data_IF_083607827946
#
_entry.id   IF_083607827946
#
_cell.length_a   1.000
_cell.length_b   1.000
_cell.length_c   1.000
_cell.angle_alpha   90.00
_cell.angle_beta   90.00
_cell.angle_gamma   90.00
#
_symmetry.space_group_name_H-M   'P 1'
#
loop_
_entity.id
_entity.type
_entity.pdbx_description
1 polymer ?
#
# COMPACT_ATOMS: atom_id res chain seq x y z
N UNK A 1 54.44 12.97 -10.83
CA UNK A 1 52.99 13.66 -10.85
C UNK A 1 52.15 13.63 -11.88
N UNK A 2 50.81 13.02 -11.68
CA UNK A 2 49.79 12.56 -12.34
C UNK A 2 49.31 14.16 -12.76
N UNK A 3 49.17 14.05 -14.19
CA UNK A 3 48.35 15.46 -14.94
C UNK A 3 46.80 15.70 -14.20
N UNK A 4 46.73 16.79 -14.17
CA UNK A 4 44.80 17.09 -13.46
C UNK A 4 44.14 16.19 -14.57
N UNK A 5 44.23 15.83 -15.32
CA UNK A 5 43.07 14.88 -16.34
C UNK A 5 43.10 13.67 -15.67
N UNK A 6 44.17 13.18 -15.62
CA UNK A 6 44.33 11.49 -14.91
C UNK A 6 43.88 11.70 -13.09
N UNK A 7 44.34 12.53 -12.39
CA UNK A 7 43.64 12.72 -11.44
C UNK A 7 42.46 12.51 -11.39
N UNK A 8 41.50 13.30 -12.17
CA UNK A 8 40.09 13.15 -12.29
C UNK A 8 39.16 12.02 -12.59
N UNK A 9 40.22 11.32 -14.00
CA UNK A 9 39.68 9.96 -14.19
C UNK A 9 40.08 9.04 -13.21
N UNK A 10 41.08 8.85 -12.46
CA UNK A 10 40.88 8.47 -11.23
C UNK A 10 40.30 8.42 -10.04
N UNK A 11 39.71 9.60 -9.75
CA UNK A 11 38.41 10.38 -8.80
C UNK A 11 36.98 9.60 -9.28
N UNK A 12 36.97 9.90 -10.76
CA UNK A 12 35.57 9.52 -11.28
C UNK A 12 35.52 7.88 -10.98
N UNK A 13 36.77 7.00 -11.19
CA UNK A 13 36.76 5.18 -11.49
C UNK A 13 36.72 5.43 -9.89
N UNK A 14 37.20 5.81 -9.11
CA UNK A 14 37.20 5.14 -7.52
C UNK A 14 35.64 5.95 -7.37
N UNK A 15 35.02 6.55 -7.15
CA UNK A 15 33.76 7.02 -7.05
C UNK A 15 32.74 6.00 -7.89
N UNK A 16 32.84 5.01 -8.84
CA UNK A 16 32.52 4.08 -9.78
C UNK A 16 32.48 2.62 -9.12
N UNK A 17 33.93 2.97 -8.57
CA UNK A 17 33.91 1.41 -8.08
C UNK A 17 33.31 1.57 -6.27
N UNK A 18 33.31 2.47 -5.90
CA UNK A 18 32.88 2.62 -4.50
C UNK A 18 31.65 2.30 -4.32
N UNK A 19 30.64 2.73 -5.73
CA UNK A 19 29.62 2.13 -5.57
C UNK A 19 28.90 0.42 -6.30
N UNK A 20 30.36 -0.40 -5.73
CA UNK A 20 30.10 -1.51 -6.43
C UNK A 20 29.26 -2.80 -5.41
N UNK A 21 28.70 -1.85 -4.21
CA UNK A 21 28.15 -2.59 -2.74
C UNK A 21 26.83 -1.97 -3.23
N UNK A 22 25.76 -3.17 -3.74
CA UNK A 22 24.41 -2.68 -4.27
C UNK A 22 24.09 -1.62 -2.66
N UNK A 23 24.03 -1.79 -1.79
CA UNK A 23 23.71 -0.98 -0.55
C UNK A 23 24.09 0.61 -0.49
N UNK A 24 25.42 0.46 -0.45
CA UNK A 24 25.75 2.18 -0.58
C UNK A 24 25.29 2.92 -1.97
N UNK A 25 25.35 2.48 -2.87
CA UNK A 25 24.51 2.85 -4.65
C UNK A 25 23.15 3.16 -4.08
N UNK A 26 22.33 2.65 -3.08
CA UNK A 26 21.20 2.62 -3.01
C UNK A 26 20.95 4.13 -2.18
N UNK A 27 21.76 3.92 -1.12
CA UNK A 27 21.57 5.52 -0.16
C UNK A 27 22.22 6.59 -0.50
N UNK A 28 23.06 6.93 -1.55
CA UNK A 28 23.79 7.82 -2.72
C UNK A 28 22.46 8.07 -3.69
N UNK A 29 21.70 7.27 -4.16
CA UNK A 29 20.73 7.72 -5.00
C UNK A 29 19.62 8.17 -4.30
N UNK A 30 19.38 8.07 -3.32
CA UNK A 30 17.77 8.96 -2.24
C UNK A 30 18.87 9.94 -1.72
N UNK A 31 19.79 9.82 -1.16
CA UNK A 31 20.62 11.00 -1.14
C UNK A 31 20.49 12.46 -2.21
N UNK A 32 20.76 11.80 -3.47
CA UNK A 32 21.25 12.58 -4.61
C UNK A 32 19.73 13.47 -5.06
N UNK A 33 18.42 12.22 -4.85
CA UNK A 33 16.89 12.73 -5.31
C UNK A 33 17.02 14.00 -3.80
N UNK A 34 17.16 13.60 -3.03
CA UNK A 34 17.06 14.68 -2.09
C UNK A 34 17.61 16.17 -1.64
N UNK A 35 18.95 15.34 -2.11
CA UNK A 35 19.47 16.84 -2.71
C UNK A 35 19.14 17.62 -3.79
N UNK A 36 18.28 17.12 -4.99
CA UNK A 36 17.84 17.54 -6.02
C UNK A 36 16.65 18.35 -5.39
N UNK A 37 15.83 18.01 -4.41
CA UNK A 37 14.60 18.45 -4.03
C UNK A 37 14.87 19.41 -3.20
N UNK A 38 16.22 19.76 -1.84
CA UNK A 38 16.47 20.76 -1.38
C UNK A 38 16.39 21.90 -2.12
N UNK A 39 17.42 21.96 -3.23
CA UNK A 39 17.36 22.88 -4.25
C UNK A 39 16.39 23.42 -5.28
N UNK A 40 15.73 22.39 -4.96
CA UNK A 40 13.89 22.75 -5.66
C UNK A 40 14.08 22.24 -6.86
N UNK A 41 15.11 21.43 -7.46
CA UNK A 41 15.18 20.77 -8.85
C UNK A 41 14.18 20.00 -9.06
N UNK A 42 12.72 20.34 -8.72
CA UNK A 42 11.45 18.71 -8.39
C UNK A 42 11.34 17.70 -9.73
N UNK A 43 11.47 17.91 -10.62
CA UNK A 43 11.72 17.36 -11.56
C UNK A 43 12.69 16.14 -11.78
N UNK A 44 14.44 16.72 -11.75
CA UNK A 44 15.29 16.03 -11.31
C UNK A 44 15.10 15.10 -10.09
N UNK A 45 14.55 15.23 -9.00
CA UNK A 45 14.31 14.92 -7.86
C UNK A 45 13.06 13.91 -8.26
N UNK A 46 11.80 14.08 -8.79
CA UNK A 46 10.98 13.28 -9.49
C UNK A 46 11.56 12.04 -9.88
N UNK A 47 12.48 12.25 -11.28
CA UNK A 47 13.13 11.49 -11.72
C UNK A 47 13.75 10.37 -11.31
N UNK A 48 14.68 10.44 -9.97
CA UNK A 48 15.29 9.90 -9.20
C UNK A 48 14.44 9.01 -8.29
N UNK A 49 14.10 9.77 -7.74
CA UNK A 49 12.82 9.05 -7.30
C UNK A 49 11.97 7.88 -7.39
N UNK A 50 11.49 7.91 -8.86
CA UNK A 50 10.31 6.90 -9.76
C UNK A 50 11.82 5.97 -10.00
N UNK A 51 12.62 6.30 -10.42
CA UNK A 51 13.46 5.32 -11.02
C UNK A 51 13.92 4.49 -9.97
N UNK A 52 14.08 4.81 -9.08
CA UNK A 52 14.73 4.28 -7.81
C UNK A 52 13.43 3.35 -7.19
N UNK A 53 12.35 4.14 -6.70
CA UNK A 53 10.98 2.94 -6.31
C UNK A 53 10.88 1.65 -7.33
N UNK A 54 11.09 2.41 -8.42
CA UNK A 54 10.95 0.90 -9.48
C UNK A 54 11.97 -0.01 -9.47
N UNK A 55 13.13 0.53 -9.66
CA UNK A 55 14.04 -0.60 -9.10
C UNK A 55 14.01 -1.39 -7.71
N UNK A 56 13.64 -0.69 -6.41
CA UNK A 56 13.81 -0.68 -5.67
C UNK A 56 12.67 -2.04 -5.08
N UNK A 57 11.11 -2.28 -5.76
CA UNK A 57 10.31 -2.52 -6.14
C UNK A 57 10.50 -4.27 -7.57
N UNK A 58 11.47 -3.61 -8.57
CA UNK A 58 11.75 -4.90 -8.95
C UNK A 58 12.80 -6.09 -8.15
N UNK A 59 13.07 -5.33 -7.38
CA UNK A 59 14.32 -6.08 -6.54
C UNK A 59 13.30 -7.00 -5.41
N UNK A 60 12.31 -6.41 -4.87
CA UNK A 60 11.72 -7.16 -3.75
C UNK A 60 10.60 -7.96 -4.54
N UNK A 61 10.60 -8.20 -6.04
CA UNK A 61 9.86 -9.10 -6.67
C UNK A 61 10.66 -10.30 -7.43
N UNK A 62 11.82 -9.71 -7.74
CA UNK A 62 12.85 -10.56 -8.50
C UNK A 62 13.35 -11.92 -7.85
N UNK A 63 12.57 -12.86 -8.22
CA UNK A 63 13.33 -14.23 -8.20
C UNK A 63 14.43 -14.35 -9.21
N UNK A 64 15.91 -14.35 -8.44
CA UNK A 64 16.89 -14.48 -8.63
C UNK A 64 16.98 -16.22 -9.02
N UNK A 65 16.98 -16.86 -9.83
CA UNK A 65 17.21 -17.97 -10.03
C UNK A 65 18.61 -18.58 -9.57
N UNK A 66 19.59 -17.55 -9.13
CA UNK A 66 20.83 -17.94 -8.53
C UNK A 66 20.68 -17.89 -7.17
N UNK A 67 20.31 -17.05 -6.51
CA UNK A 67 19.64 -16.38 -5.33
C UNK A 67 19.85 -17.89 -4.50
N UNK A 68 20.87 -18.56 -4.14
CA UNK A 68 20.50 -19.48 -3.02
C UNK A 68 21.85 -19.24 -1.87
N UNK A 69 20.91 -19.46 -0.69
CA UNK A 69 21.38 -18.98 0.40
C UNK A 69 22.25 -19.99 1.13
N UNK A 70 23.04 -20.15 1.94
CA UNK A 70 23.61 -21.67 2.61
C UNK A 70 23.62 -20.88 4.29
N UNK A 71 22.64 -21.89 4.25
CA UNK A 71 22.29 -22.42 6.15
C UNK A 71 20.70 -21.23 6.27
N UNK A 72 20.02 -22.20 6.34
CA UNK A 72 18.06 -21.26 6.07
C UNK A 72 18.02 -20.25 7.38
N UNK A 73 18.54 -20.54 8.48
CA UNK A 73 17.78 -19.75 10.10
C UNK A 73 18.53 -18.21 9.76
N UNK A 74 19.52 -18.45 9.77
CA UNK A 74 20.46 -16.85 9.64
C UNK A 74 20.22 -16.06 7.94
N UNK A 75 20.33 -17.08 6.99
CA UNK A 75 19.85 -16.50 5.87
C UNK A 75 18.49 -15.70 6.08
N UNK A 76 17.69 -16.47 6.14
CA UNK A 76 16.30 -15.79 6.05
C UNK A 76 15.78 -14.70 6.68
N UNK A 77 16.40 -14.87 8.22
CA UNK A 77 15.99 -13.15 9.33
C UNK A 77 17.19 -12.54 8.44
N UNK A 78 18.09 -12.56 7.88
CA UNK A 78 19.02 -11.27 6.36
C UNK A 78 18.21 -11.07 5.62
N UNK A 79 17.47 -12.12 4.95
CA UNK A 79 16.49 -11.48 3.55
C UNK A 79 15.11 -11.02 4.05
N UNK A 80 14.70 -11.06 5.50
CA UNK A 80 13.42 -10.48 6.15
C UNK A 80 14.15 -8.89 6.20
N UNK A 81 15.60 -8.56 6.83
CA UNK A 81 15.94 -7.74 7.31
C UNK A 81 15.78 -6.81 5.49
N UNK A 82 16.57 -7.28 4.62
CA UNK A 82 16.70 -6.64 3.53
C UNK A 82 15.63 -6.38 2.53
N UNK A 83 14.63 -7.09 2.99
CA UNK A 83 13.39 -7.09 2.14
C UNK A 83 12.91 -6.11 2.72
N UNK A 84 12.53 -6.16 4.12
CA UNK A 84 11.67 -4.85 5.03
C UNK A 84 12.58 -3.47 4.71
N UNK A 85 13.64 -3.24 4.58
CA UNK A 85 14.27 -2.10 4.79
C UNK A 85 14.50 -1.57 2.93
N UNK A 86 14.72 -2.66 1.70
CA UNK A 86 13.86 -1.96 0.26
C UNK A 86 12.38 -1.78 0.50
N UNK A 87 11.57 -2.22 1.54
CA UNK A 87 10.23 -2.14 1.25
C UNK A 87 9.38 -0.52 1.52
N UNK A 88 10.58 -0.13 3.03
CA UNK A 88 10.70 1.29 3.66
C UNK A 88 11.14 2.41 2.20
N UNK A 89 12.30 1.56 1.80
CA UNK A 89 12.92 2.45 1.00
C UNK A 89 11.71 2.95 0.05
N UNK A 90 11.36 1.84 -0.86
CA UNK A 90 10.24 1.87 -1.84
C UNK A 90 9.19 2.76 -1.56
N UNK A 91 8.32 2.77 -0.42
CA UNK A 91 7.56 3.48 -0.18
C UNK A 91 8.05 4.99 0.34
N UNK A 92 9.16 5.40 0.78
CA UNK A 92 9.78 6.58 0.73
C UNK A 92 9.91 7.29 -0.27
N UNK A 93 10.31 6.88 -1.34
CA UNK A 93 10.20 7.09 -2.93
C UNK A 93 9.29 7.40 -3.80
N UNK A 94 8.48 6.19 -3.32
CA UNK A 94 6.94 7.10 -3.99
C UNK A 94 5.96 7.86 -3.25
N UNK A 95 6.25 8.36 -2.09
CA UNK A 95 6.17 9.39 -1.35
C UNK A 95 6.34 10.87 -2.10
N UNK A 96 7.91 10.46 -1.72
CA UNK A 96 8.40 12.08 -2.40
C UNK A 96 8.37 12.05 -3.52
N UNK A 97 8.01 10.76 -4.63
CA UNK A 97 8.04 11.26 -5.78
C UNK A 97 6.60 12.21 -5.94
N UNK A 98 5.47 11.44 -5.40
CA UNK A 98 4.11 12.00 -4.77
C UNK A 98 4.52 13.71 -4.59
N UNK A 99 4.92 13.93 -3.71
CA UNK A 99 5.65 15.15 -3.16
C UNK A 99 6.07 16.48 -4.27
N UNK A 100 6.94 15.59 -4.99
CA UNK A 100 7.89 16.68 -6.24
C UNK A 100 6.62 16.61 -7.07
N UNK A 101 5.68 16.14 -7.65
CA UNK A 101 4.66 16.34 -8.43
C UNK A 101 3.97 17.18 -7.98
N UNK A 102 3.26 17.02 -6.47
CA UNK A 102 2.40 18.39 -6.41
C UNK A 102 3.29 19.60 -6.42
N UNK A 103 4.69 19.68 -5.93
CA UNK A 103 5.27 20.85 -6.06
C UNK A 103 5.22 21.37 -7.72
N UNK A 104 5.39 20.58 -8.34
CA UNK A 104 5.40 20.47 -10.12
C UNK A 104 4.18 20.84 -10.57
N UNK A 105 2.88 21.26 -9.42
CA UNK A 105 1.56 21.54 -10.10
C UNK A 105 1.46 20.30 -10.41
N UNK A 106 0.96 19.22 -10.90
CA UNK A 106 0.92 17.79 -11.09
C UNK A 106 -0.20 16.88 -9.93
N UNK A 107 -1.55 17.52 -9.78
CA UNK A 107 -1.95 16.39 -8.72
C UNK A 107 -2.80 15.16 -8.72
N UNK A 108 -3.07 14.95 -9.85
CA UNK A 108 -3.59 14.15 -10.84
C UNK A 108 -2.45 12.70 -10.36
N UNK A 109 -1.19 13.48 -11.54
CA UNK A 109 -0.33 12.43 -11.03
C UNK A 109 0.69 11.83 -9.85
N UNK A 110 -0.05 13.25 -8.59
CA UNK A 110 0.63 13.10 -7.44
C UNK A 110 -0.45 11.55 -6.73
N UNK A 111 -1.39 11.82 -6.67
CA UNK A 111 -2.53 10.91 -6.31
C UNK A 111 -1.47 9.62 -6.70
N UNK A 112 -1.48 9.23 -8.02
CA UNK A 112 -1.57 7.65 -8.35
C UNK A 112 -0.09 7.50 -7.99
N UNK A 113 1.16 8.37 -7.51
CA UNK A 113 2.57 7.68 -6.26
C UNK A 113 1.83 7.59 -5.22
N UNK A 114 0.64 8.42 -4.44
CA UNK A 114 0.73 8.06 -3.25
C UNK A 114 -0.11 6.65 -3.23
N UNK A 115 -0.56 6.55 -3.95
CA UNK A 115 -1.58 5.21 -4.24
C UNK A 115 -0.54 3.89 -4.39
N UNK A 116 0.29 4.51 -5.09
CA UNK A 116 1.54 3.36 -4.96
C UNK A 116 2.66 2.83 -3.91
N UNK A 117 2.56 4.02 -3.26
CA UNK A 117 3.56 4.51 -1.58
C UNK A 117 2.66 3.59 -0.92
N UNK A 118 1.18 3.51 -0.66
CA UNK A 118 0.22 2.61 0.11
C UNK A 118 0.15 1.33 0.04
N UNK A 119 0.48 0.96 -1.39
CA UNK A 119 0.72 -0.65 -1.00
C UNK A 119 2.18 -1.11 -1.29
N UNK A 120 3.01 -0.15 -1.13
CA UNK A 120 4.05 -0.85 -0.50
C UNK A 120 4.38 -0.69 0.82
N UNK A 121 3.14 -1.24 1.62
CA UNK A 121 3.59 -1.39 2.98
C UNK A 121 3.31 -3.02 3.13
N UNK A 122 3.14 -3.71 2.42
CA UNK A 122 3.37 -4.73 2.12
C UNK A 122 3.99 -5.50 0.99
N UNK A 123 4.68 -6.76 1.11
CA UNK A 123 5.49 -6.77 -0.24
C UNK A 123 5.46 -8.74 0.35
N UNK A 124 5.68 -9.58 -1.07
CA UNK A 124 6.17 -10.72 -0.66
C UNK A 124 7.43 -11.24 -1.55
N UNK A 125 8.39 -12.12 -1.26
CA UNK A 125 9.34 -12.59 -2.56
C UNK A 125 9.40 -14.24 -2.23
N UNK A 126 9.56 -14.59 -3.52
CA UNK A 126 9.90 -16.30 -3.19
C UNK A 126 11.47 -16.15 -3.22
N UNK A 127 11.80 -17.10 -2.02
CA UNK A 127 13.88 -17.12 -1.84
C UNK A 127 13.85 -18.94 -1.86
N UNK A 128 15.23 -19.58 -3.12
CA UNK A 128 15.25 -20.48 -2.56
C UNK A 128 16.60 -21.14 -1.83
N UNK A 129 16.13 -21.78 -0.55
CA UNK A 129 17.52 -21.58 0.26
C UNK A 129 17.91 -23.58 -0.15
N UNK A 130 19.46 -23.37 -0.04
CA UNK A 130 20.08 -24.25 -0.18
C UNK A 130 20.63 -25.03 1.38
N UNK A 131 20.47 -26.01 1.91
CA UNK A 131 20.97 -26.54 2.94
C UNK A 131 22.76 -27.00 2.57
N UNK A 132 23.25 -26.77 3.37
CA UNK A 132 24.78 -26.98 3.61
C UNK A 132 25.08 -28.02 3.28
N UNK A 133 24.52 -29.30 3.98
CA UNK A 133 25.46 -30.33 4.14
C UNK A 133 24.52 -31.52 2.69
N UNK A 134 23.12 -31.54 2.72
CA UNK A 134 22.09 -32.67 2.00
C UNK A 134 22.06 -31.96 0.40
N UNK A 135 22.39 -30.25 0.29
CA UNK A 135 22.66 -29.43 -0.95
C UNK A 135 20.77 -29.82 -1.25
N UNK A 136 19.93 -30.15 -0.19
CA UNK A 136 18.70 -29.93 -0.67
C UNK A 136 18.08 -28.45 -0.48
N UNK A 137 17.50 -28.04 -2.12
CA UNK A 137 16.89 -27.21 -2.29
C UNK A 137 15.80 -26.71 -1.43
N UNK A 138 14.97 -25.49 -0.97
CA UNK A 138 14.18 -25.41 -0.35
C UNK A 138 13.67 -24.10 -0.85
N UNK A 139 12.38 -23.79 -1.34
CA UNK A 139 11.43 -22.61 -1.86
C UNK A 139 11.13 -22.15 -0.38
N UNK A 140 10.94 -20.83 0.00
CA UNK A 140 9.80 -20.05 0.97
C UNK A 140 9.25 -18.64 -0.08
N UNK A 141 8.36 -19.04 0.81
CA UNK A 141 7.46 -17.40 0.27
C UNK A 141 7.48 -16.47 1.48
N UNK A 142 8.60 -15.35 1.34
CA UNK A 142 9.07 -14.35 2.43
C UNK A 142 7.81 -13.28 2.28
N UNK A 143 7.12 -12.43 3.53
CA UNK A 143 6.43 -11.73 3.44
C UNK A 143 6.87 -10.81 4.24
N UNK A 144 7.22 -9.13 3.68
CA UNK A 144 7.15 -8.16 4.46
C UNK A 144 6.27 -7.31 4.39
N UNK A 145 6.42 -6.70 5.91
CA UNK A 145 5.09 -5.70 6.18
C UNK A 145 6.13 -4.75 7.21
N UNK A 146 5.93 -3.37 6.80
CA UNK A 146 6.45 -2.09 7.44
C UNK A 146 5.49 -1.57 8.15
N UNK A 147 5.69 -0.59 8.83
CA UNK A 147 4.72 0.43 9.61
C UNK A 147 5.53 1.96 9.06
N UNK A 148 5.53 2.44 7.75
CA UNK A 148 6.09 3.67 7.81
C UNK A 148 5.67 5.11 8.41
N UNK A 149 6.58 5.84 8.77
CA UNK A 149 6.63 6.93 9.66
C UNK A 149 5.41 8.44 8.93
N UNK A 150 5.68 8.10 7.68
CA UNK A 150 5.03 8.92 6.63
C UNK A 150 3.73 8.54 6.14
N UNK A 151 3.09 7.02 6.95
CA UNK A 151 1.91 6.46 6.38
C UNK A 151 0.56 7.30 6.48
N UNK A 152 0.34 8.34 7.81
CA UNK A 152 -0.98 9.17 7.89
C UNK A 152 -0.33 10.61 7.20
N UNK A 153 0.50 11.13 6.88
CA UNK A 153 0.44 12.46 6.00
C UNK A 153 0.49 11.79 4.50
N UNK A 154 0.55 10.38 4.02
CA UNK A 154 0.32 9.97 2.94
C UNK A 154 -1.05 10.12 2.98
N UNK A 155 -1.79 9.44 4.22
CA UNK A 155 -3.69 9.35 3.97
C UNK A 155 -4.01 10.70 3.71
N UNK A 156 -3.51 11.81 4.29
CA UNK A 156 -3.85 12.98 4.64
C UNK A 156 -3.35 13.83 3.18
N UNK A 157 -2.74 13.58 2.58
CA UNK A 157 -2.45 13.74 1.00
C UNK A 157 -3.54 13.05 0.09
N UNK A 158 -3.31 12.03 0.33
CA UNK A 158 -4.80 11.24 -0.67
C UNK A 158 -5.71 12.17 -0.92
N UNK A 159 -6.22 12.40 1.09
CA UNK A 159 -7.73 13.35 0.62
C UNK A 159 -7.66 14.56 0.51
N UNK A 160 -6.61 15.48 0.70
CA UNK A 160 -6.48 16.52 -0.19
C UNK A 160 -6.71 16.93 -1.29
N UNK A 161 -5.82 15.26 -2.22
CA UNK A 161 -5.97 15.38 -3.72
C UNK A 161 -7.32 14.90 -3.84
N UNK A 162 -8.01 14.48 -3.20
CA UNK A 162 -9.68 14.42 -3.57
C UNK A 162 -9.67 12.94 -4.47
N UNK A 163 -9.12 11.61 -3.87
CA UNK A 163 -9.52 10.49 -4.58
C UNK A 163 -11.04 10.57 -4.62
N UNK A 164 -11.49 9.81 -5.42
CA UNK A 164 -12.57 9.35 -5.93
C UNK A 164 -13.13 8.18 -4.89
N UNK A 165 -14.67 8.42 -4.05
CA UNK A 165 -14.73 7.21 -3.16
C UNK A 165 -15.36 5.81 -4.06
N UNK A 166 -15.75 5.82 -5.14
CA UNK A 166 -15.98 4.83 -5.80
C UNK A 166 -14.53 4.26 -6.32
N UNK A 167 -13.89 5.00 -6.64
CA UNK A 167 -12.52 4.64 -7.40
C UNK A 167 -11.81 3.77 -5.97
N UNK A 168 -11.81 4.12 -4.97
CA UNK A 168 -11.12 3.81 -4.07
C UNK A 168 -11.77 2.06 -3.75
N UNK A 169 -13.13 2.16 -3.12
CA UNK A 169 -14.09 0.54 -3.09
C UNK A 169 -13.69 0.20 -4.25
N UNK A 170 -13.33 0.11 -5.51
CA UNK A 170 -13.01 -0.30 -6.54
C UNK A 170 -11.57 -1.35 -6.21
N UNK A 171 -10.89 -0.68 -5.66
CA UNK A 171 -9.79 -1.17 -5.93
C UNK A 171 -9.14 -1.66 -4.39
N UNK A 172 -10.35 -1.78 -3.65
CA UNK A 172 -10.65 -2.84 -1.93
C UNK A 172 -11.28 -3.66 -2.14
N UNK A 173 -12.21 -3.53 -3.35
CA UNK A 173 -13.01 -4.90 -3.78
C UNK A 173 -11.75 -6.18 -4.97
N UNK A 174 -11.23 -5.02 -5.82
CA UNK A 174 -10.06 -5.77 -6.48
C UNK A 174 -9.56 -6.75 -5.55
N UNK A 175 -8.61 -6.44 -4.92
CA UNK A 175 -7.73 -6.55 -3.51
C UNK A 175 -8.53 -7.85 -3.05
N UNK A 176 -9.80 -7.51 -2.75
CA UNK A 176 -10.25 -8.39 -1.74
C UNK A 176 -10.93 -9.99 -2.59
N UNK A 177 -11.17 -9.72 -4.12
CA UNK A 177 -11.50 -10.89 -4.42
C UNK A 177 -10.25 -11.81 -5.19
N UNK A 178 -9.28 -11.18 -4.93
CA UNK A 178 -7.80 -11.67 -4.79
C UNK A 178 -7.72 -12.37 -3.64
N UNK A 179 -7.73 -11.79 -2.70
CA UNK A 179 -7.36 -12.23 -1.39
C UNK A 179 -8.99 -13.74 -1.33
N UNK A 180 -9.48 -14.05 -1.17
CA UNK A 180 -10.92 -14.73 -1.25
C UNK A 180 -10.56 -16.01 -2.28
N UNK A 181 -10.15 -15.68 -3.80
CA UNK A 181 -9.81 -16.92 -4.59
C UNK A 181 -8.48 -17.58 -4.15
N UNK A 182 -7.32 -16.37 -3.49
CA UNK A 182 -6.10 -17.51 -2.83
C UNK A 182 -6.84 -18.35 -1.22
N UNK A 183 -7.80 -17.30 -1.09
CA UNK A 183 -8.55 -18.16 0.54
C UNK A 183 -8.71 -19.69 -0.06
N UNK A 184 -9.84 -19.54 -1.37
CA UNK A 184 -10.01 -20.66 -1.73
C UNK A 184 -8.84 -21.52 -2.43
N UNK A 185 -7.75 -21.65 -2.83
CA UNK A 185 -7.05 -22.41 -3.35
C UNK A 185 -5.76 -22.80 -1.95
N UNK A 186 -6.04 -22.08 -1.20
CA UNK A 186 -5.36 -22.41 -0.09
C UNK A 186 -6.14 -23.75 1.02
N UNK A 187 -7.82 -23.40 1.40
CA UNK A 187 -8.23 -24.18 1.98
C UNK A 187 -8.27 -25.66 1.07
N UNK A 188 -8.85 -25.61 0.01
CA UNK A 188 -9.05 -26.46 -1.27
C UNK A 188 -7.25 -27.30 -1.66
N UNK A 189 -6.63 -27.08 -0.74
CA UNK A 189 -5.08 -27.27 -1.14
C UNK A 189 -4.84 -27.51 -2.67
N UNK A 190 -5.56 -26.82 -3.17
CA UNK A 190 -5.01 -27.02 -4.78
C UNK A 190 -3.56 -26.28 -5.10
N UNK A 191 -2.82 -26.94 -6.22
CA UNK A 191 -1.36 -26.46 -6.09
C UNK A 191 -0.61 -26.93 -5.27
N UNK A 192 -0.19 -27.89 -4.53
CA UNK A 192 0.45 -28.26 -2.67
C UNK A 192 1.88 -27.81 -2.82
N UNK A 193 2.59 -27.62 -3.90
CA UNK A 193 3.46 -27.11 -4.09
C UNK A 193 3.67 -25.48 -4.33
N UNK A 194 2.87 -24.68 -4.42
CA UNK A 194 2.42 -23.38 -4.44
C UNK A 194 2.00 -22.56 -3.32
N UNK A 195 1.47 -23.58 -2.15
CA UNK A 195 1.04 -23.14 -1.01
C UNK A 195 1.63 -22.55 -0.27
N UNK A 196 2.90 -22.23 -0.06
CA UNK A 196 3.52 -21.51 0.29
C UNK A 196 3.68 -19.86 -0.33
N UNK A 197 3.53 -20.11 -1.53
CA UNK A 197 3.29 -18.59 -2.59
C UNK A 197 1.96 -18.18 -2.18
N UNK A 198 0.62 -18.86 -1.97
CA UNK A 198 -0.69 -18.29 -2.19
C UNK A 198 -1.17 -18.10 -0.51
N UNK A 199 -0.17 -18.61 0.65
CA UNK A 199 -0.80 -18.16 2.23
C UNK A 199 0.31 -16.54 2.11
N UNK A 200 1.45 -16.64 0.99
CA UNK A 200 2.26 -14.92 1.40
C UNK A 200 1.37 -13.75 0.42
N UNK A 201 1.07 -13.99 -0.63
CA UNK A 201 0.01 -13.49 -1.43
C UNK A 201 -0.82 -13.05 -0.69
N UNK A 202 -1.86 -13.76 0.10
CA UNK A 202 -3.35 -13.87 0.64
C UNK A 202 -2.35 -12.87 2.13
N UNK A 203 -1.38 -12.76 2.72
CA UNK A 203 -0.71 -12.22 3.82
C UNK A 203 -1.09 -10.27 2.79
N UNK A 204 0.01 -10.25 1.81
CA UNK A 204 0.38 -9.11 0.96
C UNK A 204 -1.40 -8.29 0.67
N UNK A 205 -2.21 -9.04 0.51
CA UNK A 205 -3.37 -8.43 -0.25
C UNK A 205 -4.18 -8.29 1.18
N UNK A 206 -4.30 -8.94 1.83
CA UNK A 206 -5.02 -8.71 3.53
C UNK A 206 -4.54 -6.96 4.34
N UNK A 207 -2.86 -6.94 4.42
CA UNK A 207 -2.47 -5.60 4.71
C UNK A 207 -2.59 -4.38 3.73
N UNK A 208 -3.08 -4.70 2.33
CA UNK A 208 -3.23 -3.60 1.14
C UNK A 208 -4.39 -3.41 1.61
N UNK A 209 -5.23 -4.25 1.36
CA UNK A 209 -6.87 -4.05 2.17
C UNK A 209 -7.09 -3.42 2.72
N UNK A 210 -6.76 -4.08 4.25
CA UNK A 210 -6.55 -3.09 5.68
C UNK A 210 -6.50 -1.32 5.82
N UNK A 211 -4.81 -1.14 4.51
CA UNK A 211 -4.49 0.32 4.53
C UNK A 211 -5.59 0.81 2.98
N UNK A 212 -5.90 0.09 2.67
CA UNK A 212 -6.81 0.87 1.35
C UNK A 212 -8.59 1.17 2.25
N UNK A 213 -8.74 0.38 3.33
CA UNK A 213 -10.23 0.33 4.14
C UNK A 213 -9.91 1.63 5.31
N UNK A 214 -8.94 1.58 6.05
CA UNK A 214 -8.65 2.88 6.88
C UNK A 214 -8.60 3.85 6.26
N UNK A 215 -7.96 4.50 4.54
CA UNK A 215 -8.06 4.80 4.14
C UNK A 215 -9.67 5.66 3.69
N UNK A 216 -10.37 5.24 3.48
CA UNK A 216 -11.87 4.62 2.92
C UNK A 216 -12.61 5.43 4.17
N UNK A 217 -12.46 4.80 5.34
CA UNK A 217 -13.14 4.66 7.06
C UNK A 217 -12.50 6.72 6.57
N UNK A 218 -11.46 6.68 6.84
CA UNK A 218 -11.21 8.26 7.21
C UNK A 218 -11.60 9.39 6.36
N UNK A 219 -11.92 9.41 4.85
CA UNK A 219 -12.34 9.73 4.29
C UNK A 219 -14.03 9.88 4.43
N UNK A 220 -14.26 9.06 4.78
CA UNK A 220 -15.90 9.36 4.89
C UNK A 220 -16.48 9.93 5.68
N UNK A 221 -15.97 9.69 7.14
CA UNK A 221 -15.70 9.61 8.98
C UNK A 221 -15.70 11.19 8.87
N UNK A 222 -14.36 11.81 8.12
CA UNK A 222 -14.10 12.83 8.20
C UNK A 222 -15.26 14.10 7.47
N UNK A 223 -16.01 13.51 6.83
CA UNK A 223 -16.84 14.31 6.03
C UNK A 223 -18.16 14.49 6.58
N UNK A 224 -18.63 13.15 7.11
CA UNK A 224 -19.79 12.63 8.26
C UNK A 224 -19.77 13.72 9.94
N UNK A 225 -18.56 13.68 10.22
CA UNK A 225 -18.31 14.64 11.51
C UNK A 225 -18.57 16.00 10.90
N UNK A 226 -18.11 16.51 9.33
CA UNK A 226 -18.63 17.83 9.41
C UNK A 226 -19.42 17.56 8.72
N UNK A 227 -20.62 17.18 8.84
CA UNK A 227 -22.11 17.44 8.22
C UNK A 227 -21.89 17.34 6.80
N UNK A 228 -21.05 16.65 6.10
CA UNK A 228 -20.80 16.52 5.10
C UNK A 228 -21.18 15.09 4.57
N UNK A 229 -22.08 14.43 3.83
CA UNK A 229 -22.59 13.23 3.50
C UNK A 229 -22.38 12.50 1.79
N UNK A 230 -21.83 13.85 1.56
CA UNK A 230 -21.83 12.96 -0.28
C UNK A 230 -20.63 12.05 -0.48
N UNK A 231 -19.91 11.38 0.47
CA UNK A 231 -18.79 10.20 0.23
C UNK A 231 -19.49 9.06 1.14
N UNK A 232 -20.66 9.63 2.17
CA UNK A 232 -21.08 8.67 2.44
C UNK A 232 -22.21 7.71 1.64
N UNK A 233 -23.18 9.09 1.24
CA UNK A 233 -24.04 8.73 -0.18
C UNK A 233 -23.83 7.91 -1.37
N UNK A 234 -22.30 8.36 -1.83
CA UNK A 234 -21.95 7.50 -2.60
C UNK A 234 -21.31 6.27 -2.47
N UNK A 235 -20.80 5.50 -0.70
CA UNK A 235 -20.41 4.63 0.00
C UNK A 235 -21.53 4.03 -0.24
N UNK A 236 -22.78 4.08 0.68
CA UNK A 236 -24.27 3.63 0.54
C UNK A 236 -24.38 3.27 -0.40
N UNK A 237 -24.20 3.98 -1.50
CA UNK A 237 -25.14 3.54 -3.29
C UNK A 237 -23.97 2.23 -3.52
N UNK A 238 -22.83 2.44 -3.93
CA UNK A 238 -21.85 1.79 -4.45
C UNK A 238 -22.41 0.42 -3.65
N UNK A 239 -22.30 0.12 -2.19
CA UNK A 239 -22.55 -1.45 -1.66
C UNK A 239 -23.83 -1.51 -1.69
N UNK A 240 -24.88 -0.93 -2.15
CA UNK A 240 -26.41 -1.27 -2.47
C UNK A 240 -26.13 -2.07 -3.69
N UNK A 241 -26.07 -1.96 -4.87
CA UNK A 241 -26.09 -1.50 -5.96
C UNK A 241 -24.48 -2.67 -6.42
N UNK A 242 -24.36 -3.28 -5.76
CA UNK A 242 -22.84 -3.93 -5.53
C UNK A 242 -23.70 -5.59 -5.71
N UNK A 243 -23.43 -6.12 -7.26
CA UNK A 243 -24.31 -7.74 -7.56
C UNK A 243 -23.03 -8.30 -8.11
N UNK A 244 -23.10 -9.50 -8.08
CA UNK A 244 -23.15 -10.44 -6.72
C UNK A 244 -22.82 -10.10 -5.90
N UNK A 245 -23.59 -10.36 -4.68
CA UNK A 245 -22.44 -10.06 -3.22
C UNK A 245 -21.77 -11.28 -2.75
N UNK A 246 -20.23 -10.82 -3.04
CA UNK A 246 -19.10 -11.97 -2.73
C UNK A 246 -18.96 -12.20 -1.26
N UNK A 247 -17.25 -13.21 -0.81
CA UNK A 247 -17.07 -12.56 0.30
C UNK A 247 -15.80 -11.47 -0.02
N UNK A 248 -15.63 -10.72 -1.20
CA UNK A 248 -14.72 -9.38 -1.42
C UNK A 248 -15.68 -7.98 -0.71
N UNK A 249 -16.98 -8.46 -0.46
CA UNK A 249 -17.52 -7.48 -0.04
C UNK A 249 -17.09 -6.54 1.72
N UNK A 250 -17.04 -8.03 2.19
CA UNK A 250 -17.10 -8.28 3.35
C UNK A 250 -15.83 -7.29 3.98
N UNK A 251 -14.85 -6.74 3.36
CA UNK A 251 -14.19 -5.51 4.29
C UNK A 251 -14.90 -4.08 3.90
N UNK A 252 -15.77 -3.91 2.63
CA UNK A 252 -16.66 -2.86 2.73
C UNK A 252 -17.57 -2.87 3.44
N UNK A 253 -18.13 -4.07 4.54
CA UNK A 253 -18.99 -4.20 5.23
C UNK A 253 -18.54 -4.10 6.78
N UNK A 254 -17.50 -4.17 6.86
CA UNK A 254 -17.07 -3.84 8.16
C UNK A 254 -16.00 -2.27 8.00
N UNK A 255 -16.34 -1.29 7.00
CA UNK A 255 -15.86 0.46 6.94
C UNK A 255 -17.61 0.09 7.48
N UNK A 256 -18.89 -0.11 6.85
CA UNK A 256 -19.63 0.22 7.01
C UNK A 256 -20.57 0.01 8.02
N UNK A 257 -20.17 -0.66 8.71
CA UNK A 257 -20.54 -0.60 10.03
C UNK A 257 -19.87 0.41 11.08
N UNK A 258 -18.25 0.55 10.78
CA UNK A 258 -17.59 1.65 11.38
C UNK A 258 -18.76 3.00 11.34
N UNK A 259 -19.24 3.37 10.08
CA UNK A 259 -19.88 4.34 9.90
C UNK A 259 -21.49 4.50 9.84
N UNK A 260 -21.94 3.10 10.69
CA UNK A 260 -22.50 2.71 11.10
C UNK A 260 -22.68 3.48 12.62
N UNK A 261 -21.68 2.81 13.56
CA UNK A 261 -21.33 3.65 14.60
C UNK A 261 -21.17 4.76 14.43
N UNK A 262 -20.50 5.52 13.79
CA UNK A 262 -20.21 6.87 13.76
C UNK A 262 -21.50 7.51 13.47
N UNK A 263 -22.42 7.02 12.76
CA UNK A 263 -23.92 7.68 12.58
C UNK A 263 -24.89 7.54 13.69
N UNK A 264 -24.70 6.44 14.54
CA UNK A 264 -25.54 6.45 16.01
C UNK A 264 -25.14 7.54 16.57
N UNK A 265 -23.54 7.93 16.22
CA UNK A 265 -22.89 8.82 17.53
C UNK A 265 -23.20 9.99 17.32
N UNK A 266 -23.43 10.71 16.20
CA UNK A 266 -23.60 11.92 15.57
C UNK A 266 -24.89 12.14 15.95
N UNK A 267 -25.60 11.10 15.59
CA UNK A 267 -27.52 11.59 16.01
C UNK A 267 -27.57 11.68 17.76
N UNK A 268 -27.00 10.74 18.22
CA UNK A 268 -26.97 10.73 19.90
C UNK A 268 -26.55 11.83 20.50
N UNK A 269 -25.71 13.01 19.90
CA UNK A 269 -25.43 14.18 19.89
C UNK A 269 -26.01 15.45 19.27
N UNK A 270 -26.51 15.12 18.77
CA UNK A 270 -27.44 16.21 17.53
C UNK A 270 -28.73 16.93 18.12
N UNK A 271 -28.06 17.89 19.03
CA UNK A 271 -29.05 18.67 20.18
C UNK A 271 -30.22 19.74 19.65
N UNK A 272 -29.57 19.84 18.01
CA UNK A 272 -30.34 20.72 17.12
C UNK A 272 -31.30 20.60 15.74
N UNK A 273 -32.35 20.62 16.36
CA UNK A 273 -34.02 19.93 15.10
C UNK A 273 -33.32 20.59 14.23
N UNK A 274 -32.73 21.68 14.01
CA UNK A 274 -32.73 22.50 12.81
C UNK A 274 -30.95 22.62 11.60
N UNK A 275 -30.54 21.66 12.36
CA UNK A 275 -29.20 21.71 11.68
C UNK A 275 -29.62 20.69 10.32
N UNK A 276 -28.80 20.70 9.72
CA UNK A 276 -28.48 20.89 8.34
C UNK A 276 -27.14 18.96 8.12
N UNK A 277 -27.72 18.48 8.04
CA UNK A 277 -28.97 17.10 7.89
C UNK A 277 -29.50 17.38 9.31
N UNK A 278 -31.10 17.08 9.00
CA UNK A 278 -31.74 16.88 10.13
C UNK A 278 -31.47 15.76 10.87
N UNK A 279 -32.26 15.39 12.01
CA UNK A 279 -32.17 14.08 12.54
C UNK A 279 -33.36 13.66 12.08
N UNK A 280 -34.43 13.56 11.24
CA UNK A 280 -34.87 13.01 10.52
C UNK A 280 -33.96 12.05 9.45
N UNK A 281 -33.75 13.08 8.41
CA UNK A 281 -32.92 12.66 7.44
C UNK A 281 -31.59 11.49 8.11
N UNK A 282 -31.06 12.10 9.29
CA UNK A 282 -29.95 11.00 9.94
C UNK A 282 -30.29 10.14 10.20
N UNK A 283 -31.78 10.08 10.37
CA UNK A 283 -31.75 8.60 11.15
C UNK A 283 -32.48 7.91 9.57
N UNK A 284 -32.58 8.59 8.87
CA UNK A 284 -33.47 7.71 7.21
C UNK A 284 -31.87 7.39 6.89
N UNK A 285 -31.00 7.91 6.77
CA UNK A 285 -29.68 7.57 6.71
C UNK A 285 -29.32 5.72 7.51
N UNK A 286 -28.85 6.45 8.91
CA UNK A 286 -28.64 4.72 10.01
C UNK A 286 -29.87 3.95 9.23
N UNK A 287 -30.90 4.12 8.95
CA UNK A 287 -31.80 2.51 8.41
C UNK A 287 -31.33 2.31 7.13
N UNK A 288 -31.25 2.73 6.28
CA UNK A 288 -30.99 2.38 5.23
C UNK A 288 -29.28 1.80 5.18
N UNK A 289 -28.82 2.45 5.23
CA UNK A 289 -26.84 1.67 5.97
C UNK A 289 -27.22 0.08 6.84
N UNK A 290 -28.13 0.34 7.85
CA UNK A 290 -28.40 -0.83 8.50
C UNK A 290 -29.45 -2.52 7.40
N UNK A 291 -29.93 -1.83 6.93
CA UNK A 291 -30.57 -2.61 6.03
C UNK A 291 -30.08 -3.22 4.95
N UNK A 292 -28.82 -2.48 4.19
CA UNK A 292 -28.31 -2.71 3.35
C UNK A 292 -26.91 -3.94 4.14
N UNK A 293 -26.55 -3.47 5.25
CA UNK A 293 -25.73 -4.33 6.26
C UNK A 293 -26.03 -5.82 6.81
N UNK A 294 -27.62 -5.81 7.12
CA UNK A 294 -28.35 -6.91 7.58
C UNK A 294 -28.26 -8.16 5.96
N UNK A 295 -28.61 -6.97 5.00
CA UNK A 295 -29.14 -7.89 3.51
C UNK A 295 -27.47 -8.66 3.33
N UNK A 296 -26.84 -7.95 3.26
CA UNK A 296 -25.39 -8.52 2.89
C UNK A 296 -25.16 -9.60 3.68
N UNK A 297 -25.30 -9.46 5.48
CA UNK A 297 -25.04 -10.59 6.19
C UNK A 297 -25.49 -11.77 5.55
N UNK A 298 -27.44 -11.69 5.67
CA UNK A 298 -27.76 -12.69 5.11
C UNK A 298 -27.78 -13.59 4.00
N UNK A 299 -27.17 -13.02 3.02
CA UNK A 299 -25.88 -13.47 1.25
C UNK A 299 -24.61 -13.55 1.14
N UNK A 300 -23.87 -12.93 2.26
CA UNK A 300 -22.32 -13.54 2.33
C UNK A 300 -22.31 -14.64 2.37
N UNK A 301 -22.22 -15.82 1.52
CA UNK A 301 -21.75 -17.14 1.87
C UNK A 301 -20.62 -17.76 1.05
#
# INVERSE_FOLDING_TARGET
>A
MLTRNSLLTLLVFVMVLSFTSAAFAFDACVATANGFFKIKSYKLAFTHYDAYAKRCEKNLTATDPDDHYLCMKQAEKKQLEEGRELLEKTFYCYYMAGVTLEKMNKPADALNYYVKALYMTAAYKNVTFIHTITRKKTTKSLVFKINPKNLNDNYDRIYALGIDTVVLMEKIRAVAEIRRDLAKLIEGNIDPEKQGEYKARFAVCQTREYNLSVLLENLVVYEMNRGIYTRFDAFVKHINEFKPITPAVSSLLKVAEVMKQNLITIIAHSENPYSVPTLEELNAKLAGLSEIIDYIHANIN
#
